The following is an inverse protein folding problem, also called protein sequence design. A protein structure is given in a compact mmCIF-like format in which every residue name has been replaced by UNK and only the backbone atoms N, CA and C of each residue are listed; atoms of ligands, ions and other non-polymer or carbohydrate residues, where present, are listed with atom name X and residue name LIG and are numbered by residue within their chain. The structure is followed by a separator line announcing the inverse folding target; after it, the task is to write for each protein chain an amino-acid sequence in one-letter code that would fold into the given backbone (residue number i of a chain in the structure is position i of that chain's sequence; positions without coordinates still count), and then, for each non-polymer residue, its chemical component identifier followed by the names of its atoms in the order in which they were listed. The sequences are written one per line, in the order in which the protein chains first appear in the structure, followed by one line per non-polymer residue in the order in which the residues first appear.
data_IF_400620521832
#
_entry.id   IF_400620521832
#
_cell.length_a   1.000
_cell.length_b   1.000
_cell.length_c   1.000
_cell.angle_alpha   90.00
_cell.angle_beta   90.00
_cell.angle_gamma   90.00
#
_symmetry.space_group_name_H-M   'P 1'
#
loop_
_entity.id
_entity.type
_entity.pdbx_description
1 polymer ?
#
# COMPACT_ATOMS: atom_id res chain seq x y z
N UNK A 1 13.97 -31.43 -58.51
CA UNK A 1 12.90 -31.57 -57.14
C UNK A 1 13.07 -31.89 -56.05
N UNK A 2 12.29 -31.00 -54.79
CA UNK A 2 12.58 -30.55 -53.74
C UNK A 2 11.63 -30.87 -52.40
N UNK A 3 12.59 -31.91 -51.68
CA UNK A 3 11.68 -32.16 -50.17
C UNK A 3 12.79 -31.56 -49.31
N UNK A 4 12.51 -30.54 -48.67
CA UNK A 4 12.37 -29.59 -47.59
C UNK A 4 11.65 -30.32 -46.32
N UNK A 5 12.61 -30.55 -45.58
CA UNK A 5 11.72 -30.84 -44.22
C UNK A 5 12.51 -30.17 -43.01
N UNK A 6 12.36 -28.63 -43.14
CA UNK A 6 13.07 -27.79 -41.80
C UNK A 6 12.10 -28.22 -40.70
N UNK A 7 12.47 -28.73 -39.68
CA UNK A 7 12.03 -29.13 -38.48
C UNK A 7 11.75 -27.69 -37.69
N UNK A 8 10.75 -27.13 -38.15
CA UNK A 8 10.53 -25.66 -37.23
C UNK A 8 10.31 -26.39 -35.16
N UNK A 9 11.42 -25.90 -34.91
CA UNK A 9 11.26 -26.12 -33.38
C UNK A 9 10.99 -24.59 -32.80
N UNK A 10 10.15 -24.36 -32.46
CA UNK A 10 9.08 -22.98 -32.06
C UNK A 10 9.67 -23.06 -31.07
N UNK A 11 10.70 -21.99 -30.30
CA UNK A 11 11.09 -21.53 -29.15
C UNK A 11 9.83 -20.76 -28.98
N UNK A 12 8.84 -21.04 -28.07
CA UNK A 12 7.88 -19.95 -27.59
C UNK A 12 8.87 -19.01 -26.41
N UNK A 13 8.62 -17.71 -26.49
CA UNK A 13 8.97 -16.92 -25.74
C UNK A 13 8.76 -17.17 -24.24
N UNK A 14 9.70 -16.90 -23.17
CA UNK A 14 9.31 -17.55 -21.71
C UNK A 14 8.85 -16.75 -21.52
N UNK A 15 7.40 -17.23 -20.71
CA UNK A 15 6.12 -17.50 -19.95
C UNK A 15 6.89 -15.74 -18.84
N UNK A 16 6.67 -14.74 -19.57
CA UNK A 16 6.60 -13.70 -18.02
C UNK A 16 6.34 -14.24 -16.75
N UNK A 17 7.05 -14.19 -15.50
CA UNK A 17 6.41 -14.48 -14.59
C UNK A 17 4.87 -13.68 -14.38
N UNK A 18 3.68 -14.38 -13.48
CA UNK A 18 2.40 -13.86 -13.64
C UNK A 18 2.34 -12.50 -12.58
N UNK A 19 2.83 -11.11 -13.32
CA UNK A 19 2.38 -10.08 -12.46
C UNK A 19 0.94 -10.18 -12.41
N UNK A 20 0.39 -10.19 -11.14
CA UNK A 20 -1.16 -10.28 -10.35
C UNK A 20 -1.23 -11.30 -10.32
N UNK A 21 -0.53 -11.15 -8.86
CA UNK A 21 -1.54 -12.62 -7.97
C UNK A 21 -1.78 -11.05 -6.83
N UNK A 22 -3.24 -10.55 -7.09
CA UNK A 22 -3.87 -9.78 -6.06
C UNK A 22 -3.38 -10.08 -4.46
N UNK A 23 -3.46 -9.37 -3.84
CA UNK A 23 -2.40 -9.94 -2.51
C UNK A 23 -4.06 -10.32 -2.14
N UNK A 24 -3.82 -12.10 -1.85
CA UNK A 24 -4.59 -12.98 -0.88
C UNK A 24 -4.33 -13.25 0.18
N UNK A 25 -5.01 -12.58 0.98
CA UNK A 25 -4.94 -12.92 2.51
C UNK A 25 -4.65 -14.23 2.69
N UNK A 26 -3.86 -14.76 3.28
CA UNK A 26 -3.51 -16.10 3.33
C UNK A 26 -5.43 -16.19 4.48
N UNK A 27 -5.86 -17.15 3.73
CA UNK A 27 -7.13 -18.20 4.63
C UNK A 27 -6.68 -18.82 5.67
N UNK A 28 -6.66 -18.02 6.65
CA UNK A 28 -6.17 -18.93 7.84
C UNK A 28 -5.86 -17.39 8.57
N UNK A 29 -6.02 -17.31 9.85
CA UNK A 29 -5.93 -16.20 10.76
C UNK A 29 -4.29 -15.42 10.79
N UNK A 30 -4.27 -14.50 10.06
CA UNK A 30 -2.93 -13.87 9.90
C UNK A 30 -2.38 -13.43 11.06
N UNK A 31 -1.49 -13.79 11.31
CA UNK A 31 -0.18 -13.95 12.31
C UNK A 31 0.63 -12.50 12.05
N UNK A 32 0.36 -11.30 12.14
CA UNK A 32 1.33 -10.45 11.44
C UNK A 32 1.91 -9.65 12.62
N UNK A 33 3.28 -9.78 12.67
CA UNK A 33 4.31 -9.52 13.29
C UNK A 33 5.16 -8.09 12.83
N UNK A 34 5.77 -7.50 13.96
CA UNK A 34 6.54 -6.16 13.01
C UNK A 34 7.34 -6.19 11.83
N UNK A 35 7.69 -7.42 11.33
CA UNK A 35 8.27 -7.78 10.02
C UNK A 35 7.59 -7.77 9.16
N UNK A 36 6.55 -7.29 9.14
CA UNK A 36 5.25 -7.96 7.92
C UNK A 36 5.22 -6.51 7.53
N UNK A 37 5.49 -5.21 8.42
CA UNK A 37 5.38 -3.89 8.14
C UNK A 37 6.75 -3.05 7.81
N UNK A 38 5.95 -2.38 6.46
CA UNK A 38 7.63 -1.07 6.07
C UNK A 38 8.11 -0.46 7.44
N UNK A 39 7.02 -0.26 8.17
CA UNK A 39 7.46 1.13 8.94
C UNK A 39 6.60 0.41 10.13
N UNK A 40 6.93 0.86 11.60
CA UNK A 40 6.60 -0.19 12.83
C UNK A 40 6.54 0.86 13.88
N UNK A 41 5.81 1.06 14.93
CA UNK A 41 5.77 1.89 16.14
C UNK A 41 4.76 1.89 16.81
N UNK A 42 4.90 2.79 18.24
CA UNK A 42 3.98 3.14 19.01
C UNK A 42 2.98 4.57 18.83
N UNK A 43 1.91 4.74 18.78
CA UNK A 43 1.36 5.75 18.22
C UNK A 43 -0.20 6.12 19.03
N UNK A 44 -0.74 7.47 19.88
CA UNK A 44 -1.72 7.55 20.38
C UNK A 44 -2.80 7.81 19.42
N UNK A 45 -3.80 7.24 19.30
CA UNK A 45 -5.36 7.68 18.47
C UNK A 45 -6.28 7.75 20.09
N UNK A 46 -6.73 9.23 19.43
CA UNK A 46 -8.42 9.45 20.26
C UNK A 46 -9.17 8.50 20.01
N UNK A 47 -9.75 8.27 21.17
CA UNK A 47 -10.70 7.59 20.80
C UNK A 47 -11.80 8.41 22.21
N UNK A 48 -13.16 8.98 21.80
CA UNK A 48 -14.30 9.81 22.15
C UNK A 48 -13.37 10.97 22.85
N UNK A 49 -13.01 10.94 24.25
CA UNK A 49 -12.58 12.15 25.18
C UNK A 49 -11.04 11.60 25.93
N UNK A 50 -10.47 10.75 25.21
CA UNK A 50 -8.97 10.36 25.59
C UNK A 50 -8.15 9.42 24.76
N UNK A 51 -6.73 9.34 24.96
CA UNK A 51 -5.73 8.71 23.86
C UNK A 51 -5.46 7.74 24.90
N UNK A 52 -5.60 6.92 23.57
CA UNK A 52 -5.27 5.19 23.89
C UNK A 52 -3.82 4.94 22.80
N UNK A 53 -2.70 4.39 23.84
CA UNK A 53 -1.64 3.64 22.90
C UNK A 53 -2.06 2.33 22.24
N UNK A 54 -1.30 2.57 20.76
CA UNK A 54 -1.61 1.04 20.36
C UNK A 54 -0.40 1.04 19.38
N UNK A 55 0.38 -0.37 18.79
CA UNK A 55 1.20 -0.67 18.08
C UNK A 55 0.68 -0.28 16.85
N UNK A 56 1.21 0.27 15.89
CA UNK A 56 1.03 0.63 14.38
C UNK A 56 1.94 0.90 13.64
N UNK A 57 1.57 -0.36 12.42
CA UNK A 57 1.70 -1.15 11.35
C UNK A 57 1.71 -0.61 10.26
N UNK A 58 2.32 -0.13 9.38
CA UNK A 58 2.05 0.66 7.58
C UNK A 58 2.93 -0.37 6.67
N UNK A 59 1.87 -0.85 5.33
CA UNK A 59 2.05 -1.72 4.87
C UNK A 59 1.57 -1.28 3.41
N UNK A 60 2.32 -0.97 2.19
CA UNK A 60 1.64 -0.56 1.09
C UNK A 60 1.03 0.89 1.37
N UNK A 61 -0.78 0.93 1.27
CA UNK A 61 -1.77 1.37 1.81
C UNK A 61 -2.53 1.35 2.53
N UNK A 62 -1.86 0.31 3.78
CA UNK A 62 -2.68 -0.20 4.73
C UNK A 62 -1.83 -0.05 6.14
N UNK A 63 -2.71 1.00 6.96
CA UNK A 63 -2.59 0.65 8.21
C UNK A 63 -3.11 0.03 9.00
N UNK A 64 -2.22 -0.67 10.02
CA UNK A 64 -3.01 -1.42 11.28
C UNK A 64 -2.49 -1.08 12.49
N UNK A 65 -3.66 -0.88 12.94
CA UNK A 65 -3.30 -0.59 14.80
C UNK A 65 -3.68 -1.62 16.10
N UNK A 66 -2.75 -2.23 16.49
CA UNK A 66 -2.76 -3.29 17.60
C UNK A 66 -2.27 -3.07 19.11
N UNK A 67 -3.54 -3.42 19.62
CA UNK A 67 -3.39 -3.29 21.35
C UNK A 67 -2.39 -3.75 21.48
N UNK A 68 -1.73 -4.61 21.68
CA UNK A 68 -0.55 -5.42 22.37
C UNK A 68 0.79 -5.25 21.16
N UNK A 69 1.59 -5.53 21.44
CA UNK A 69 2.83 -6.21 20.57
C UNK A 69 2.77 -7.74 19.46
N UNK A 70 1.62 -8.30 20.22
CA UNK A 70 1.15 -9.49 19.56
C UNK A 70 -0.07 -9.43 18.56
N UNK A 71 0.71 -10.27 17.39
CA UNK A 71 -0.27 -10.08 16.41
C UNK A 71 -2.15 -10.63 16.42
N UNK A 72 -2.42 -11.04 17.39
CA UNK A 72 -3.81 -11.59 17.44
C UNK A 72 -4.56 -10.45 17.98
N UNK A 73 -3.79 -8.96 18.72
CA UNK A 73 -4.40 -8.24 19.24
C UNK A 73 -5.09 -7.25 18.04
N UNK A 74 -5.36 -7.34 17.01
CA UNK A 74 -5.42 -6.35 15.58
C UNK A 74 -7.19 -5.63 16.53
N UNK A 75 -6.95 -4.24 16.39
CA UNK A 75 -8.20 -4.08 16.72
C UNK A 75 -8.47 -3.20 15.34
N UNK A 76 -7.49 -2.28 14.57
CA UNK A 76 -8.16 -1.56 13.42
C UNK A 76 -7.48 -1.72 12.23
N UNK A 77 -7.59 -1.46 10.77
CA UNK A 77 -7.24 -1.38 9.57
C UNK A 77 -7.90 0.32 8.76
N UNK A 78 -6.64 0.18 8.69
CA UNK A 78 -7.52 1.49 7.98
C UNK A 78 -6.39 1.40 6.12
N UNK A 79 -7.49 1.61 5.27
CA UNK A 79 -7.27 1.93 3.96
C UNK A 79 -6.94 3.39 3.84
N UNK A 80 -5.62 3.59 3.49
CA UNK A 80 -5.34 5.10 3.39
C UNK A 80 -5.15 5.62 1.94
N UNK A 81 -5.86 4.96 0.91
CA UNK A 81 -5.99 5.19 -0.75
C UNK A 81 -6.93 6.39 -0.21
N UNK A 82 -6.17 7.63 -1.28
CA UNK A 82 -6.65 8.68 -1.42
C UNK A 82 -7.16 9.97 0.40
N UNK A 83 -6.49 9.07 1.38
CA UNK A 83 -6.43 9.77 2.44
C UNK A 83 -5.50 11.19 2.15
N UNK A 84 -5.97 12.52 2.76
CA UNK A 84 -5.43 13.52 3.18
C UNK A 84 -5.01 13.51 4.69
N UNK A 85 -3.79 13.43 4.81
CA UNK A 85 -3.31 13.57 6.19
C UNK A 85 -2.64 15.18 6.60
N UNK A 86 -3.04 15.71 7.42
CA UNK A 86 -3.00 17.30 8.26
C UNK A 86 -2.21 17.53 9.55
N UNK A 87 -1.48 17.78 9.34
CA UNK A 87 -1.28 18.03 10.49
C UNK A 87 -1.83 19.47 11.45
N UNK A 88 -2.09 19.61 12.92
CA UNK A 88 -2.67 20.36 13.52
C UNK A 88 -2.17 21.36 14.08
N UNK A 89 -2.78 22.23 14.00
CA UNK A 89 -2.10 23.56 14.35
C UNK A 89 -2.31 23.66 15.83
N UNK A 90 -1.13 24.33 16.61
CA UNK A 90 -1.05 24.68 17.61
C UNK A 90 -0.67 22.83 18.86
N UNK A 91 -0.72 22.01 18.31
CA UNK A 91 -0.23 20.85 18.74
C UNK A 91 0.75 20.12 17.79
N UNK A 92 2.21 20.39 18.65
CA UNK A 92 3.20 19.98 17.03
C UNK A 92 3.17 18.30 17.15
N UNK A 93 2.59 17.19 18.33
CA UNK A 93 2.91 16.13 18.01
C UNK A 93 1.32 15.48 17.65
N UNK A 94 0.55 16.11 17.09
CA UNK A 94 -0.77 15.71 16.84
C UNK A 94 -1.04 15.74 14.91
N UNK A 95 -1.68 14.85 14.69
CA UNK A 95 -1.97 14.81 13.12
C UNK A 95 -3.58 14.15 12.84
N UNK A 96 -3.87 14.57 11.86
CA UNK A 96 -5.37 14.03 11.43
C UNK A 96 -5.14 13.05 10.57
N UNK A 97 -6.13 12.25 10.29
CA UNK A 97 -6.10 11.44 8.77
C UNK A 97 -7.45 10.87 8.52
N UNK A 98 -8.51 11.45 7.87
CA UNK A 98 -9.56 10.94 7.09
C UNK A 98 -9.34 9.58 7.18
N UNK A 99 -10.72 8.60 7.45
CA UNK A 99 -10.91 7.33 7.03
C UNK A 99 -11.80 7.41 5.35
N UNK A 100 -10.98 7.13 4.61
CA UNK A 100 -12.20 7.04 3.25
C UNK A 100 -13.40 6.51 3.75
N UNK A 101 -13.63 6.08 4.46
CA UNK A 101 -15.25 5.23 4.67
C UNK A 101 -16.14 6.44 5.24
N UNK A 102 -15.22 7.66 6.06
CA UNK A 102 -16.23 8.29 6.47
C UNK A 102 -15.39 9.80 6.24
N UNK A 103 -15.36 10.62 5.45
CA UNK A 103 -14.38 11.50 5.01
C UNK A 103 -14.37 12.91 6.21
N UNK A 104 -15.87 12.96 6.83
CA UNK A 104 -16.52 14.08 7.81
C UNK A 104 -15.48 13.49 9.58
N UNK A 105 -15.15 12.66 9.53
CA UNK A 105 -14.81 11.83 10.45
C UNK A 105 -13.10 12.24 10.61
N UNK A 106 -12.16 12.85 11.74
CA UNK A 106 -10.79 12.29 11.32
C UNK A 106 -10.50 12.12 12.36
N UNK A 107 -9.63 10.61 12.20
CA UNK A 107 -9.08 9.70 12.97
C UNK A 107 -7.99 11.00 13.89
N UNK A 108 -7.73 11.79 14.93
CA UNK A 108 -7.04 12.11 15.43
C UNK A 108 -5.73 11.14 16.23
N UNK A 109 -4.42 10.99 15.87
CA UNK A 109 -3.27 11.01 16.45
C UNK A 109 -2.23 11.55 16.87
N UNK A 110 -1.60 11.09 17.81
CA UNK A 110 -0.42 11.65 19.15
C UNK A 110 0.54 11.08 18.97
N UNK A 111 1.99 11.49 18.59
CA UNK A 111 3.59 10.83 18.56
C UNK A 111 3.55 11.55 19.69
N UNK A 112 4.81 11.22 20.54
CA UNK A 112 6.01 11.54 21.38
C UNK A 112 6.56 12.61 21.61
N UNK A 113 6.46 12.89 20.19
CA UNK A 113 7.53 14.19 20.08
C UNK A 113 7.01 14.45 18.26
N UNK A 114 7.03 16.08 18.19
CA UNK A 114 7.28 16.63 16.83
C UNK A 114 8.14 15.92 15.57
N UNK A 115 9.32 15.34 15.92
CA UNK A 115 9.86 14.56 14.85
C UNK A 115 9.51 13.19 14.29
N UNK A 116 8.72 12.94 15.42
CA UNK A 116 8.04 10.99 15.31
C UNK A 116 6.88 11.94 14.60
N UNK A 117 6.26 12.68 15.18
CA UNK A 117 5.05 13.34 14.28
C UNK A 117 5.19 13.07 12.65
N UNK A 118 6.22 13.65 12.58
CA UNK A 118 6.79 14.48 11.62
C UNK A 118 7.13 12.82 10.34
N UNK A 119 7.54 11.88 10.94
CA UNK A 119 8.23 10.54 10.71
C UNK A 119 6.76 10.06 10.03
N UNK A 120 5.56 10.05 10.99
CA UNK A 120 4.42 9.16 11.14
C UNK A 120 3.49 9.92 9.95
N UNK A 121 3.26 10.96 9.96
CA UNK A 121 2.51 12.13 8.42
C UNK A 121 3.17 11.47 7.61
N UNK A 122 4.56 11.36 7.45
CA UNK A 122 5.54 11.47 6.09
C UNK A 122 4.68 9.81 5.97
N UNK A 123 5.02 8.70 6.54
CA UNK A 123 4.72 7.73 6.34
C UNK A 123 3.44 6.90 6.13
N UNK A 124 2.34 7.89 6.08
CA UNK A 124 0.88 7.73 6.14
C UNK A 124 0.75 8.82 4.70
N UNK A 125 0.91 9.32 4.53
CA UNK A 125 1.14 10.11 3.27
C UNK A 125 1.68 9.56 1.51
N UNK A 126 3.03 8.71 2.22
CA UNK A 126 3.46 7.48 1.38
C UNK A 126 2.42 6.50 1.10
N UNK A 127 1.72 6.13 2.13
CA UNK A 127 1.08 4.88 1.98
C UNK A 127 -0.26 5.46 1.26
N UNK A 128 -0.79 6.91 1.47
CA UNK A 128 -2.03 7.26 0.78
C UNK A 128 -1.96 7.44 -0.96
N UNK A 129 -0.62 8.02 -1.08
CA UNK A 129 -0.01 7.88 -2.60
C UNK A 129 0.25 6.32 -3.74
N UNK A 130 0.29 5.67 -2.35
CA UNK A 130 1.04 4.48 -2.88
C UNK A 130 0.18 3.88 -4.41
N UNK A 131 -1.51 3.59 -4.21
CA UNK A 131 -1.80 2.82 -5.10
C UNK A 131 -1.96 4.09 -6.12
N UNK A 132 -2.14 5.44 -5.95
CA UNK A 132 -1.76 6.72 -6.85
C UNK A 132 -0.70 5.98 -8.08
N UNK A 133 0.58 6.32 -6.98
CA UNK A 133 2.21 5.73 -8.50
C UNK A 133 1.39 4.06 -9.37
N UNK A 134 1.17 3.24 -8.47
CA UNK A 134 1.06 2.10 -8.83
C UNK A 134 0.03 1.75 -10.22
N UNK A 135 -1.20 2.44 -10.12
CA UNK A 135 -2.34 3.13 -11.05
C UNK A 135 -1.25 3.71 -12.34
N UNK A 136 -0.82 4.81 -12.21
CA UNK A 136 0.43 5.64 -13.39
C UNK A 136 0.59 4.57 -14.03
N UNK A 137 2.07 3.97 -13.37
CA UNK A 137 2.59 2.57 -13.56
C UNK A 137 2.41 1.51 -14.77
N UNK A 138 0.90 1.10 -13.84
CA UNK A 138 0.34 0.38 -14.29
C UNK A 138 -0.44 0.53 -15.85
N UNK A 139 -0.35 2.09 -15.57
CA UNK A 139 -1.22 3.06 -17.55
C UNK A 139 -0.16 3.07 -18.04
N UNK A 140 0.75 3.63 -17.68
CA UNK A 140 2.01 3.52 -18.60
C UNK A 140 2.63 2.23 -19.57
N UNK A 141 2.29 1.16 -18.37
CA UNK A 141 3.14 0.01 -18.91
C UNK A 141 1.70 -0.43 -20.14
N UNK A 142 0.93 -0.21 -19.90
CA UNK A 142 -0.74 -0.70 -20.90
C UNK A 142 -0.29 0.29 -21.99
N UNK A 143 0.02 1.85 -21.93
CA UNK A 143 0.20 2.51 -23.20
C UNK A 143 1.80 1.76 -24.51
N UNK A 144 2.39 1.77 -23.43
CA UNK A 144 3.79 0.84 -23.81
C UNK A 144 3.75 -0.39 -24.83
N UNK A 145 2.49 -1.33 -24.17
CA UNK A 145 2.28 -2.63 -24.99
C UNK A 145 1.49 -2.12 -26.19
N UNK A 146 0.61 -0.91 -26.21
CA UNK A 146 0.02 -0.75 -27.29
C UNK A 146 0.37 -0.44 -28.27
N UNK A 147 1.60 0.16 -28.10
CA UNK A 147 2.13 1.51 -29.25
C UNK A 147 3.06 0.44 -29.68
N UNK A 148 3.95 -0.94 -29.20
CA UNK A 148 5.01 -1.74 -29.50
C UNK A 148 3.52 -2.96 -30.23
N UNK A 149 2.73 -2.82 -29.84
CA UNK A 149 1.54 -4.06 -30.73
C UNK A 149 1.06 -3.61 -32.42
N UNK A 150 1.08 -2.25 -32.16
CA UNK A 150 1.23 -1.14 -33.44
C UNK A 150 1.90 -1.01 -34.18
N UNK A 151 3.77 -1.08 -33.31
CA UNK A 151 4.66 -1.12 -34.28
C UNK A 151 4.89 -2.37 -35.00
N UNK A 152 4.62 -3.05 -34.17
CA UNK A 152 4.76 -4.92 -35.12
C UNK A 152 3.96 -5.39 -36.13
N UNK A 153 2.57 -4.46 -35.85
CA UNK A 153 1.68 -4.78 -36.90
C UNK A 153 1.80 -4.06 -38.41
N UNK A 154 2.61 -2.70 -38.20
CA UNK A 154 3.02 -1.72 -39.51
C UNK A 154 4.36 -2.74 -40.09
N UNK A 155 5.01 -3.74 -39.21
CA UNK A 155 6.06 -4.62 -39.98
C UNK A 155 6.01 -5.32 -40.45
N UNK A 156 4.54 -6.30 -40.31
CA UNK A 156 4.45 -7.07 -41.15
C UNK A 156 3.28 -6.30 -42.50
#
# INVERSE_FOLDING_TARGET
PPEQHQRSSSQAPAQAPSDRQPLRWPQGRPVFGAEYFNHWGVIKKLSEIRYHTYYCGIRGNVVALFKNKAPNDLVLVLDLSDCKVTTRNGVPEDFLVPPRSSPREYLLFRCENQPARDVWAQQFVRAAQYNERQRVLAQQRLLQRAVEAQQARQRQ
#
